data_IF_958651564653
#
_entry.id   IF_958651564653
#
_cell.length_a   1.000
_cell.length_b   1.000
_cell.length_c   1.000
_cell.angle_alpha   90.00
_cell.angle_beta   90.00
_cell.angle_gamma   90.00
#
_symmetry.space_group_name_H-M   'P 1'
#
loop_
_entity.id
_entity.type
_entity.pdbx_description
1 polymer ?
#
# COMPACT_ATOMS: atom_id res chain seq x y z
N UNK A 1 -30.06 -31.84 -61.55
CA UNK A 1 -29.57 -31.45 -60.49
C UNK A 1 -28.54 -32.50 -60.02
N UNK A 2 -27.65 -33.00 -59.51
CA UNK A 2 -26.67 -33.82 -58.70
C UNK A 2 -26.44 -33.58 -57.76
N UNK A 3 -27.06 -33.97 -56.46
CA UNK A 3 -27.27 -33.68 -54.92
C UNK A 3 -25.94 -34.41 -54.63
N UNK A 4 -24.84 -33.81 -54.38
CA UNK A 4 -23.65 -34.16 -54.18
C UNK A 4 -23.73 -34.61 -52.41
N UNK A 5 -23.44 -36.09 -52.49
CA UNK A 5 -23.73 -36.70 -51.44
C UNK A 5 -22.30 -36.31 -50.39
N UNK A 6 -21.99 -35.59 -49.57
CA UNK A 6 -21.04 -35.60 -48.27
C UNK A 6 -20.85 -36.81 -47.44
N UNK A 7 -19.75 -37.20 -47.72
CA UNK A 7 -19.29 -38.34 -46.55
C UNK A 7 -19.65 -38.22 -45.11
N UNK A 8 -20.11 -39.00 -44.42
CA UNK A 8 -20.51 -38.60 -42.70
C UNK A 8 -19.04 -38.33 -42.06
N UNK A 9 -17.93 -39.03 -42.63
CA UNK A 9 -16.83 -38.31 -42.21
C UNK A 9 -16.38 -37.01 -42.33
N UNK A 10 -16.64 -36.18 -43.44
CA UNK A 10 -16.78 -35.11 -44.13
C UNK A 10 -17.11 -34.29 -42.83
N UNK A 11 -18.07 -34.07 -42.52
CA UNK A 11 -19.51 -33.52 -41.08
C UNK A 11 -18.79 -33.75 -40.18
N UNK A 12 -18.31 -34.66 -39.69
CA UNK A 12 -17.49 -34.77 -38.46
C UNK A 12 -16.42 -34.56 -38.25
N UNK A 13 -15.40 -33.90 -39.67
CA UNK A 13 -14.44 -33.00 -39.63
C UNK A 13 -14.78 -31.73 -39.50
N UNK A 14 -15.48 -30.82 -39.56
CA UNK A 14 -16.49 -29.68 -39.93
C UNK A 14 -16.77 -29.50 -38.67
N UNK A 15 -17.17 -30.44 -38.16
CA UNK A 15 -17.67 -30.18 -36.39
C UNK A 15 -16.42 -30.36 -35.86
N UNK A 16 -15.52 -30.93 -35.84
CA UNK A 16 -14.83 -31.08 -34.95
C UNK A 16 -13.89 -29.44 -35.38
N UNK A 17 -13.63 -29.14 -36.38
CA UNK A 17 -13.01 -27.83 -36.55
C UNK A 17 -13.31 -26.68 -36.13
N UNK A 18 -14.61 -26.62 -35.66
CA UNK A 18 -15.79 -25.50 -35.31
C UNK A 18 -15.88 -25.33 -34.06
N UNK A 19 -14.85 -26.59 -33.01
CA UNK A 19 -14.56 -26.26 -31.76
C UNK A 19 -13.47 -25.77 -31.70
N UNK A 20 -12.27 -25.05 -32.54
CA UNK A 20 -10.55 -24.53 -31.74
C UNK A 20 -11.14 -22.69 -31.53
N UNK A 21 -12.06 -22.04 -32.12
CA UNK A 21 -11.91 -20.80 -31.47
C UNK A 21 -12.65 -20.66 -29.61
N UNK A 22 -13.23 -21.68 -29.04
CA UNK A 22 -13.42 -21.73 -27.65
C UNK A 22 -12.34 -21.76 -26.91
N UNK A 23 -10.84 -22.37 -27.26
CA UNK A 23 -9.91 -22.34 -26.42
C UNK A 23 -8.89 -20.71 -27.06
N UNK A 24 -9.16 -19.70 -27.30
CA UNK A 24 -8.50 -18.57 -27.51
C UNK A 24 -8.79 -17.27 -26.08
N UNK A 25 -9.23 -17.63 -25.22
CA UNK A 25 -9.69 -16.66 -23.92
C UNK A 25 -8.76 -17.00 -23.11
N UNK A 26 -7.42 -16.39 -23.44
CA UNK A 26 -6.26 -16.29 -22.77
C UNK A 26 -6.59 -15.50 -21.21
N UNK A 27 -6.82 -15.62 -20.62
CA UNK A 27 -6.52 -14.30 -19.10
C UNK A 27 -5.23 -14.20 -18.88
N UNK A 28 -5.59 -12.64 -19.62
CA UNK A 28 -4.23 -12.02 -18.92
C UNK A 28 -4.10 -11.78 -17.11
N UNK A 29 -3.30 -12.55 -16.27
CA UNK A 29 -3.24 -11.43 -15.16
C UNK A 29 -1.94 -11.15 -14.44
N UNK A 30 -2.12 -9.55 -14.99
CA UNK A 30 -1.47 -8.91 -14.81
C UNK A 30 -1.63 -8.15 -13.36
N UNK A 31 -0.15 -9.05 -12.46
CA UNK A 31 0.63 -9.12 -10.89
C UNK A 31 1.78 -7.70 -11.04
N UNK A 32 1.19 -6.86 -10.69
CA UNK A 32 2.61 -5.49 -10.40
C UNK A 32 2.84 -5.94 -8.97
N UNK A 33 4.18 -6.55 -9.06
CA UNK A 33 4.33 -6.98 -7.55
C UNK A 33 5.72 -5.91 -7.49
N UNK A 34 6.05 -4.91 -8.10
CA UNK A 34 7.16 -4.05 -8.08
C UNK A 34 6.55 -2.81 -7.58
N UNK A 35 6.43 -2.11 -6.61
CA UNK A 35 6.52 -0.65 -6.25
C UNK A 35 7.84 -0.51 -5.91
N UNK A 36 8.17 0.80 -5.86
CA UNK A 36 9.25 1.30 -4.93
C UNK A 36 9.14 0.80 -3.09
N UNK A 37 10.32 0.23 -2.42
CA UNK A 37 10.10 -0.28 -1.42
C UNK A 37 9.53 0.83 0.07
N UNK A 38 8.21 0.55 0.39
CA UNK A 38 7.24 1.49 1.15
C UNK A 38 8.47 2.01 2.26
N UNK A 39 8.22 3.45 2.40
CA UNK A 39 9.62 4.18 3.68
C UNK A 39 9.35 3.99 4.77
N UNK A 40 9.98 3.21 5.40
CA UNK A 40 9.18 3.28 7.36
C UNK A 40 9.58 4.71 7.42
N UNK A 41 8.36 4.93 8.26
CA UNK A 41 8.23 6.48 9.11
C UNK A 41 7.87 6.40 10.57
N UNK A 42 8.55 7.53 10.98
CA UNK A 42 8.18 7.51 12.72
C UNK A 42 7.05 8.63 12.76
N UNK A 43 6.05 9.02 13.54
CA UNK A 43 5.30 10.16 13.55
C UNK A 43 4.91 9.89 14.94
N UNK A 44 5.81 10.60 15.95
CA UNK A 44 5.47 10.58 17.35
C UNK A 44 4.58 11.51 17.54
N UNK A 45 3.73 11.70 19.15
CA UNK A 45 2.84 12.63 19.01
C UNK A 45 3.45 13.98 19.18
N UNK A 46 2.50 15.02 18.80
CA UNK A 46 3.19 16.20 18.19
C UNK A 46 3.62 16.88 20.07
N UNK A 47 4.44 17.97 19.83
CA UNK A 47 4.56 18.59 20.96
C UNK A 47 3.64 19.79 21.26
N UNK A 48 3.36 20.04 22.70
CA UNK A 48 1.97 20.72 22.68
C UNK A 48 3.19 22.06 23.35
N UNK A 49 2.50 23.14 22.97
CA UNK A 49 3.62 24.27 23.35
C UNK A 49 2.50 24.69 24.94
N UNK A 50 1.23 24.68 25.23
CA UNK A 50 0.52 24.82 26.15
C UNK A 50 -0.30 23.18 26.79
N UNK A 51 -0.43 22.98 28.10
CA UNK A 51 -0.50 21.93 28.52
C UNK A 51 -2.18 22.23 28.55
N UNK A 52 -2.98 22.84 27.64
CA UNK A 52 -4.55 23.07 27.23
C UNK A 52 -4.92 21.08 27.03
N UNK A 53 -6.55 21.27 27.53
CA UNK A 53 -6.81 19.74 26.88
C UNK A 53 -6.99 20.30 25.71
N UNK A 54 -7.63 21.61 24.87
CA UNK A 54 -7.91 21.32 23.67
C UNK A 54 -6.73 21.35 22.65
N UNK A 55 -5.93 21.42 23.03
CA UNK A 55 -4.30 21.57 22.21
C UNK A 55 -4.22 19.82 22.52
N UNK A 56 -4.01 19.36 23.59
CA UNK A 56 -3.88 17.85 23.41
C UNK A 56 -4.61 17.17 22.67
N UNK A 57 -6.25 17.96 22.24
CA UNK A 57 -6.93 17.12 21.40
C UNK A 57 -6.60 17.47 19.45
N UNK A 58 -6.46 18.53 19.93
CA UNK A 58 -5.75 19.01 18.18
C UNK A 58 -4.55 18.04 17.67
N UNK A 59 -3.78 18.53 19.06
CA UNK A 59 -2.40 17.28 18.61
C UNK A 59 -2.38 16.00 17.98
N UNK A 60 -3.85 15.51 18.64
CA UNK A 60 -3.85 13.73 18.44
C UNK A 60 -4.81 14.06 17.30
N UNK A 61 -5.68 14.89 16.95
CA UNK A 61 -6.16 15.01 15.52
C UNK A 61 -5.49 15.16 14.17
N UNK A 62 -4.36 15.99 14.69
CA UNK A 62 -4.20 16.43 13.42
C UNK A 62 -2.59 14.96 12.79
N UNK A 63 -2.53 14.70 14.58
CA UNK A 63 -1.30 13.41 13.62
C UNK A 63 -2.01 11.87 13.36
N UNK A 64 -3.70 11.58 13.91
CA UNK A 64 -3.96 11.15 13.24
C UNK A 64 -4.60 10.94 11.99
N UNK A 65 -4.93 12.31 11.47
CA UNK A 65 -5.00 12.85 9.69
C UNK A 65 -3.64 12.20 9.15
N UNK A 66 -2.80 12.94 9.90
CA UNK A 66 -1.24 12.90 9.14
C UNK A 66 -0.74 11.47 8.76
N UNK A 67 -1.23 10.68 9.47
CA UNK A 67 -1.20 8.80 9.68
C UNK A 67 -2.02 8.57 8.61
N UNK A 68 -3.37 8.89 8.71
CA UNK A 68 -3.92 8.51 7.44
C UNK A 68 -3.93 8.71 6.00
N UNK A 69 -3.15 9.78 6.28
CA UNK A 69 -2.58 10.29 4.18
C UNK A 69 -1.44 9.67 4.18
N UNK A 70 -0.64 9.22 5.18
CA UNK A 70 0.74 8.22 4.96
C UNK A 70 0.11 6.94 4.43
N UNK A 71 -1.18 6.62 5.02
CA UNK A 71 -0.90 5.45 4.68
C UNK A 71 -1.55 4.99 3.47
N UNK A 72 -2.49 6.12 3.54
CA UNK A 72 -3.34 6.33 1.63
C UNK A 72 -2.29 6.49 0.29
N UNK A 73 -1.48 7.15 0.88
CA UNK A 73 -0.21 7.10 -0.17
C UNK A 73 0.45 6.13 -1.06
N UNK A 74 0.38 4.86 0.23
CA UNK A 74 0.98 3.56 0.27
C UNK A 74 2.59 3.99 -0.16
N UNK A 75 3.13 4.85 0.17
CA UNK A 75 4.65 5.13 -0.05
C UNK A 75 5.19 5.23 1.21
N UNK A 76 4.32 5.33 2.15
CA UNK A 76 5.24 5.25 3.68
C UNK A 76 4.49 4.09 4.52
N UNK A 77 5.42 3.78 5.20
CA UNK A 77 4.80 2.62 6.19
C UNK A 77 5.22 3.27 8.10
N UNK A 78 4.17 3.67 8.53
CA UNK A 78 3.84 4.04 10.15
C UNK A 78 4.70 3.10 10.35
N UNK A 79 5.76 3.17 11.61
CA UNK A 79 6.46 2.59 12.47
C UNK A 79 4.97 2.19 13.60
N UNK A 80 5.23 0.94 14.24
CA UNK A 80 4.34 0.35 15.46
C UNK A 80 4.61 1.61 16.74
N UNK A 81 3.17 2.04 17.33
CA UNK A 81 3.73 2.44 18.46
C UNK A 81 4.65 2.50 19.40
N UNK A 82 4.19 0.49 19.42
CA UNK A 82 4.77 -0.24 20.68
C UNK A 82 6.86 0.33 20.55
N UNK A 83 7.40 0.54 18.79
CA UNK A 83 8.53 1.02 19.06
C UNK A 83 9.09 2.01 19.70
N UNK A 84 7.97 3.29 19.59
CA UNK A 84 8.73 4.51 20.31
C UNK A 84 8.94 4.35 21.95
N UNK A 85 8.99 3.36 22.51
CA UNK A 85 8.93 3.05 23.74
C UNK A 85 10.67 2.58 23.99
N UNK A 86 11.77 2.66 22.91
CA UNK A 86 12.73 2.47 22.38
C UNK A 86 13.70 3.40 22.41
N UNK A 87 13.12 4.68 21.97
CA UNK A 87 13.80 5.85 21.62
C UNK A 87 13.48 6.37 22.91
N UNK A 88 14.14 7.83 23.28
CA UNK A 88 13.57 9.03 24.30
C UNK A 88 12.87 9.90 23.94
N UNK A 89 11.99 10.38 24.93
CA UNK A 89 10.72 11.14 24.25
C UNK A 89 11.19 12.52 23.12
N UNK A 90 10.83 12.80 22.61
CA UNK A 90 11.32 13.85 21.22
C UNK A 90 11.25 15.42 21.81
N UNK A 91 12.57 15.33 21.63
CA UNK A 91 12.64 17.06 21.74
C UNK A 91 12.76 17.74 20.57
N UNK A 92 11.91 18.44 20.80
CA UNK A 92 12.36 19.58 19.55
C UNK A 92 13.21 20.47 19.07
N UNK A 93 13.98 20.94 20.05
CA UNK A 93 15.23 22.19 20.33
C UNK A 93 16.15 20.67 20.15
N UNK A 94 16.27 19.46 20.17
CA UNK A 94 17.46 18.29 20.57
C UNK A 94 17.19 17.44 19.70
N UNK A 95 16.79 17.24 18.39
CA UNK A 95 16.43 15.87 17.60
C UNK A 95 17.51 14.94 17.74
N UNK A 96 17.72 13.96 18.08
CA UNK A 96 18.50 12.46 18.45
C UNK A 96 18.45 12.07 17.11
N UNK A 97 18.18 12.20 15.72
CA UNK A 97 18.17 11.13 14.61
C UNK A 97 18.71 9.47 14.78
N UNK A 98 19.76 9.42 15.59
CA UNK A 98 20.19 7.96 15.71
C UNK A 98 19.20 7.41 16.27
N UNK A 99 18.69 7.88 17.66
CA UNK A 99 17.63 7.03 18.03
C UNK A 99 16.78 6.30 17.30
N UNK A 100 15.96 7.35 16.44
CA UNK A 100 14.93 6.94 15.88
C UNK A 100 15.33 6.02 14.55
N UNK A 101 16.26 6.19 13.71
CA UNK A 101 17.44 5.10 12.73
C UNK A 101 17.42 3.63 13.64
N UNK A 102 17.58 3.75 14.89
CA UNK A 102 17.90 2.32 15.77
C UNK A 102 16.37 1.53 15.43
N UNK A 103 15.00 2.26 15.34
CA UNK A 103 13.93 1.66 15.68
C UNK A 103 13.56 1.35 14.01
N UNK A 104 14.28 1.50 13.12
CA UNK A 104 14.46 1.57 11.35
C UNK A 104 13.63 2.64 10.75
N UNK A 105 13.31 3.98 11.57
CA UNK A 105 12.69 5.28 11.03
C UNK A 105 13.78 5.52 9.87
N UNK A 106 12.88 5.40 8.33
CA UNK A 106 13.84 6.07 7.39
C UNK A 106 13.33 7.91 7.47
N UNK A 107 12.08 8.33 7.98
CA UNK A 107 11.62 9.56 7.91
C UNK A 107 10.77 9.70 9.49
N UNK A 108 11.00 10.82 10.05
CA UNK A 108 10.70 11.74 11.20
C UNK A 108 9.60 12.59 11.16
N UNK A 109 8.35 12.32 10.97
CA UNK A 109 7.28 13.38 11.40
C UNK A 109 6.84 14.15 12.79
N UNK A 110 7.46 15.31 12.77
CA UNK A 110 7.52 16.05 13.78
C UNK A 110 6.41 17.52 13.84
N UNK A 111 5.44 18.00 14.43
CA UNK A 111 4.70 19.02 14.67
C UNK A 111 4.31 19.77 16.07
N UNK A 112 4.40 20.85 16.51
CA UNK A 112 3.91 21.77 17.53
C UNK A 112 2.48 21.81 17.27
N UNK A 113 1.64 22.02 18.34
CA UNK A 113 0.43 22.58 17.95
C UNK A 113 0.34 23.66 19.39
#
# INVERSE_FOLDING_TARGET
MKIIKFSPLFLLFIFCVSLIPLFTQQEVVLSIREGMPAIPVACPSFHQEDNHPLVKEAAQTLRDILLADLRYSRVFIPLPESYYQYVPPLNPQNIQFKNWESIQAKLLFVGSV
#
